data_IF_644358002322
#
_entry.id   IF_644358002322
#
_cell.length_a   1.000
_cell.length_b   1.000
_cell.length_c   1.000
_cell.angle_alpha   90.00
_cell.angle_beta   90.00
_cell.angle_gamma   90.00
#
_symmetry.space_group_name_H-M   'P 1'
#
loop_
_entity.id
_entity.type
_entity.pdbx_description
1 polymer ?
#
# COMPACT_ATOMS: atom_id res chain seq x y z
N UNK A 1 27.92 7.66 3.94
CA UNK A 1 26.51 8.30 4.30
C UNK A 1 26.22 8.94 5.68
N UNK A 2 26.47 10.02 6.24
CA UNK A 2 26.40 10.72 7.30
C UNK A 2 25.04 10.62 8.24
N UNK A 3 24.49 9.67 8.54
CA UNK A 3 23.31 8.92 9.01
C UNK A 3 23.56 9.69 10.78
N UNK A 4 24.92 9.78 10.70
CA UNK A 4 25.20 9.17 12.40
C UNK A 4 25.38 10.91 13.09
N UNK A 5 25.27 12.21 12.27
CA UNK A 5 25.37 13.07 12.40
C UNK A 5 24.37 13.81 13.00
N UNK A 6 23.41 13.49 13.36
CA UNK A 6 21.85 14.12 13.67
C UNK A 6 21.77 13.34 14.56
N UNK A 7 22.24 12.84 15.65
CA UNK A 7 21.66 12.10 16.39
C UNK A 7 21.18 12.63 17.27
N UNK A 8 20.52 14.42 17.62
CA UNK A 8 19.89 15.19 18.02
C UNK A 8 18.25 15.29 17.52
N UNK A 9 18.12 14.58 16.25
CA UNK A 9 17.06 14.84 15.59
C UNK A 9 16.50 13.36 15.80
N UNK A 10 17.10 12.16 16.04
CA UNK A 10 16.23 10.63 15.72
C UNK A 10 16.19 10.13 16.91
N UNK A 11 16.55 11.03 17.76
CA UNK A 11 16.22 10.67 19.48
C UNK A 11 14.78 10.27 19.81
N UNK A 12 13.76 9.89 19.49
CA UNK A 12 12.46 10.00 19.44
C UNK A 12 12.25 8.37 18.37
N UNK A 13 13.10 7.91 17.79
CA UNK A 13 12.81 6.56 16.61
C UNK A 13 13.46 5.76 17.44
N UNK A 14 12.52 4.67 17.89
CA UNK A 14 13.22 2.96 18.45
C UNK A 14 14.40 2.88 17.25
N UNK A 15 15.22 1.97 17.71
CA UNK A 15 16.62 1.63 16.37
C UNK A 15 15.60 0.29 15.92
N UNK A 16 14.89 -0.28 16.33
CA UNK A 16 14.18 -1.76 15.43
C UNK A 16 13.25 -0.81 14.46
N UNK A 17 12.69 0.22 14.83
CA UNK A 17 11.77 1.15 13.86
C UNK A 17 12.93 1.13 12.70
N UNK A 18 13.83 1.77 13.21
CA UNK A 18 14.75 2.61 12.11
C UNK A 18 15.38 1.46 10.82
N UNK A 19 15.62 0.06 11.75
CA UNK A 19 16.47 -0.18 11.08
C UNK A 19 15.09 -1.32 10.17
N UNK A 20 13.96 -1.47 10.63
CA UNK A 20 12.38 -1.91 9.56
C UNK A 20 12.38 -0.95 8.96
N UNK A 21 12.46 0.38 8.85
CA UNK A 21 12.46 1.23 7.87
C UNK A 21 13.36 1.37 6.94
N UNK A 22 15.19 0.78 7.10
CA UNK A 22 16.12 0.93 6.04
C UNK A 22 15.97 -0.32 5.53
N UNK A 23 15.53 -1.41 5.97
CA UNK A 23 15.80 -2.95 5.12
C UNK A 23 14.29 -2.76 4.43
N UNK A 24 13.35 -2.20 4.51
CA UNK A 24 12.39 -2.39 4.25
C UNK A 24 12.21 -1.55 2.57
N UNK A 25 12.93 -0.28 2.75
CA UNK A 25 13.55 0.63 1.54
C UNK A 25 14.42 0.30 1.20
N UNK A 26 14.94 -0.60 1.24
CA UNK A 26 16.35 -1.90 0.72
C UNK A 26 15.35 -2.46 -0.08
N UNK A 27 14.62 -3.39 0.49
CA UNK A 27 13.98 -4.33 -0.34
C UNK A 27 13.02 -3.57 -1.40
N UNK A 28 12.56 -2.54 -1.30
CA UNK A 28 11.41 -1.75 -2.21
C UNK A 28 12.39 -1.35 -3.56
N UNK A 29 13.56 -1.12 -3.13
CA UNK A 29 14.69 -0.40 -4.13
C UNK A 29 15.11 -1.08 -5.05
N UNK A 30 15.43 -2.92 -4.25
CA UNK A 30 15.72 -3.86 -5.01
C UNK A 30 14.64 -4.60 -6.02
N UNK A 31 13.47 -4.57 -5.33
CA UNK A 31 12.49 -4.89 -6.35
C UNK A 31 12.07 -4.49 -7.39
N UNK A 32 12.39 -2.66 -7.18
CA UNK A 32 11.53 -1.86 -8.63
C UNK A 32 12.69 -1.86 -9.40
N UNK A 33 14.11 -2.38 -9.52
CA UNK A 33 15.11 -2.44 -10.53
C UNK A 33 15.52 -0.95 -10.64
N UNK A 34 15.40 0.22 -9.87
CA UNK A 34 15.90 1.47 -10.35
C UNK A 34 17.36 1.89 -9.88
N UNK A 35 17.73 1.92 -10.81
CA UNK A 35 19.10 2.34 -10.76
C UNK A 35 19.42 3.55 -10.75
N UNK A 36 18.58 4.30 -11.50
CA UNK A 36 18.38 5.48 -11.83
C UNK A 36 18.31 6.54 -11.23
N UNK A 37 17.12 7.10 -9.96
CA UNK A 37 16.69 7.14 -9.18
C UNK A 37 16.31 6.35 -7.65
N UNK A 38 18.09 6.71 -6.88
CA UNK A 38 17.70 6.18 -5.34
C UNK A 38 16.56 6.95 -4.81
N UNK A 39 15.51 6.29 -4.30
CA UNK A 39 14.31 6.77 -3.58
C UNK A 39 15.07 7.10 -1.96
N UNK A 40 15.34 8.35 -1.58
CA UNK A 40 16.38 8.68 -0.51
C UNK A 40 15.33 8.45 0.74
N UNK A 41 15.59 7.42 1.31
CA UNK A 41 14.97 7.48 2.86
C UNK A 41 15.35 8.64 3.40
N UNK A 42 14.03 9.92 3.57
CA UNK A 42 14.34 11.39 4.49
C UNK A 42 14.11 10.95 5.68
N UNK A 43 14.45 11.66 6.56
CA UNK A 43 14.01 12.09 8.01
C UNK A 43 12.67 11.73 8.19
N UNK A 44 12.32 13.04 7.38
CA UNK A 44 10.54 12.77 7.43
C UNK A 44 10.06 11.41 6.84
N UNK A 45 10.06 11.28 6.86
CA UNK A 45 10.13 9.50 5.94
C UNK A 45 10.01 8.97 7.51
N UNK A 46 10.54 8.95 7.88
CA UNK A 46 11.27 7.67 9.21
C UNK A 46 10.34 8.32 10.32
N UNK A 47 9.85 9.66 10.59
CA UNK A 47 9.16 10.35 11.25
C UNK A 47 7.71 10.08 11.36
N UNK A 48 7.35 10.30 9.69
CA UNK A 48 6.12 9.99 9.23
C UNK A 48 5.75 8.27 9.14
N UNK A 49 6.68 7.56 9.82
CA UNK A 49 6.05 6.20 9.84
C UNK A 49 6.19 5.40 8.14
N UNK A 50 6.57 5.99 7.18
CA UNK A 50 6.24 5.34 5.96
C UNK A 50 5.82 4.24 5.70
N UNK A 51 7.05 3.91 5.94
CA UNK A 51 6.95 2.04 6.57
C UNK A 51 6.70 1.25 7.44
N UNK A 52 6.35 1.97 8.32
CA UNK A 52 5.32 0.85 9.80
C UNK A 52 4.30 0.18 9.61
N UNK A 53 4.11 -0.91 9.90
CA UNK A 53 2.73 -1.74 9.40
C UNK A 53 1.54 -0.86 10.90
N UNK A 54 0.36 -0.46 10.82
CA UNK A 54 -0.64 -0.41 11.28
C UNK A 54 -0.84 -1.57 12.02
N UNK A 55 -0.81 -2.67 11.31
CA UNK A 55 -1.46 -3.52 12.06
C UNK A 55 -0.59 -5.15 12.24
N UNK A 56 -0.74 -6.45 12.84
CA UNK A 56 -0.02 -7.20 13.07
C UNK A 56 0.16 -8.08 11.43
N UNK A 57 -0.71 -7.97 11.02
CA UNK A 57 -1.21 -8.33 9.97
C UNK A 57 -0.20 -8.35 8.20
N UNK A 58 -0.41 -7.00 8.56
CA UNK A 58 0.59 -6.00 7.48
C UNK A 58 2.09 -6.34 8.15
N UNK A 59 2.73 -6.51 9.22
CA UNK A 59 4.22 -7.12 9.47
C UNK A 59 3.97 -8.55 9.43
N UNK A 60 3.38 -9.56 9.26
CA UNK A 60 3.24 -10.87 8.33
C UNK A 60 2.93 -10.64 6.80
N UNK A 61 2.68 -10.01 6.15
CA UNK A 61 3.15 -9.16 4.74
C UNK A 61 4.09 -8.69 4.56
N UNK A 62 4.85 -8.19 5.24
CA UNK A 62 5.68 -7.27 5.01
C UNK A 62 6.95 -8.80 5.32
N UNK A 63 7.05 -9.74 6.10
CA UNK A 63 7.58 -11.12 6.21
C UNK A 63 7.53 -12.07 5.28
N UNK A 64 6.44 -12.07 4.88
CA UNK A 64 6.42 -12.91 3.12
C UNK A 64 6.76 -12.48 2.27
N UNK A 65 6.92 -11.04 2.21
CA UNK A 65 7.02 -10.32 0.60
C UNK A 65 8.56 -10.09 1.20
N UNK A 66 9.55 -9.83 2.19
CA UNK A 66 10.79 -10.30 2.08
C UNK A 66 11.02 -12.10 1.84
N UNK A 67 10.49 -12.94 2.50
CA UNK A 67 10.31 -14.38 2.05
C UNK A 67 10.79 -14.80 0.07
N UNK A 68 9.66 -13.86 -0.37
CA UNK A 68 9.53 -14.05 -1.80
C UNK A 68 10.21 -13.63 -2.82
N UNK A 69 11.47 -12.44 -1.73
CA UNK A 69 12.69 -11.90 -2.47
C UNK A 69 13.84 -12.38 -2.46
N UNK A 70 13.90 -13.20 -1.00
CA UNK A 70 14.42 -14.49 -1.01
C UNK A 70 14.93 -14.98 -1.53
N UNK A 71 13.67 -15.89 -1.90
CA UNK A 71 13.63 -17.10 -2.33
C UNK A 71 13.53 -17.28 -4.30
N UNK A 72 14.89 -18.00 -4.63
CA UNK A 72 14.86 -17.62 -6.10
C UNK A 72 14.11 -18.98 -6.97
N UNK A 73 13.91 -19.86 -6.24
CA UNK A 73 13.39 -21.28 -6.70
C UNK A 73 12.02 -21.52 -5.88
N UNK A 74 10.97 -22.12 -6.37
CA UNK A 74 9.74 -22.53 -6.01
C UNK A 74 10.39 -23.77 -4.74
N UNK A 75 11.40 -24.55 -4.86
CA UNK A 75 11.96 -25.09 -3.96
C UNK A 75 13.00 -24.81 -2.77
N UNK A 76 13.39 -23.64 -3.05
CA UNK A 76 14.28 -22.96 -2.33
C UNK A 76 13.58 -22.74 -0.68
N UNK A 77 14.96 -22.80 -0.16
CA UNK A 77 14.62 -22.59 1.64
C UNK A 77 15.24 -21.31 1.87
N UNK A 78 14.53 -20.58 2.59
CA UNK A 78 15.35 -19.13 3.13
C UNK A 78 16.03 -19.46 4.56
N UNK A 79 17.22 -18.94 4.48
CA UNK A 79 17.95 -19.10 5.52
C UNK A 79 17.26 -17.61 6.43
N UNK A 80 16.24 -17.64 7.64
CA UNK A 80 15.59 -16.53 8.55
C UNK A 80 16.57 -16.61 9.96
N UNK A 81 17.03 -16.13 10.46
CA UNK A 81 17.56 -15.62 11.70
C UNK A 81 16.91 -14.80 12.81
N UNK A 82 15.42 -15.19 13.22
CA UNK A 82 14.66 -14.39 14.14
C UNK A 82 15.39 -13.51 14.97
N UNK A 83 16.73 -13.84 15.51
CA UNK A 83 17.31 -13.07 16.74
C UNK A 83 18.06 -11.78 15.56
N UNK A 84 18.37 -11.79 14.33
CA UNK A 84 18.86 -10.77 13.72
C UNK A 84 18.00 -9.80 12.88
N UNK A 85 16.83 -10.77 11.85
CA UNK A 85 15.77 -10.49 10.85
C UNK A 85 14.60 -9.65 11.66
N UNK A 86 14.14 -9.84 12.80
CA UNK A 86 13.62 -9.23 13.77
C UNK A 86 12.80 -8.17 12.84
N UNK A 87 13.81 -7.31 12.51
CA UNK A 87 13.65 -5.64 12.48
C UNK A 87 13.07 -5.65 10.34
N UNK A 88 13.17 -6.55 9.96
CA UNK A 88 12.27 -6.98 8.65
C UNK A 88 11.09 -6.39 8.96
N UNK A 89 10.39 -7.42 9.57
CA UNK A 89 9.11 -7.33 9.98
C UNK A 89 8.38 -6.33 10.89
N UNK A 90 9.17 -5.25 11.34
CA UNK A 90 9.33 -4.00 12.12
C UNK A 90 8.83 -4.61 13.83
N UNK A 91 9.20 -6.56 14.16
CA UNK A 91 9.44 -6.44 15.21
C UNK A 91 10.28 -6.08 16.44
N UNK A 92 9.90 -5.76 17.83
CA UNK A 92 10.40 -4.66 18.48
C UNK A 92 11.67 -5.62 19.11
N UNK A 93 11.53 -7.00 19.22
CA UNK A 93 12.48 -8.08 19.77
C UNK A 93 12.24 -9.37 19.10
N UNK A 94 13.12 -10.71 19.19
CA UNK A 94 12.87 -11.80 18.94
C UNK A 94 11.99 -12.77 19.29
N UNK A 95 10.75 -12.69 20.57
CA UNK A 95 9.95 -13.12 20.83
C UNK A 95 8.42 -12.35 19.76
N UNK A 96 8.88 -11.04 19.37
CA UNK A 96 7.49 -10.52 18.62
C UNK A 96 7.71 -11.33 17.04
N UNK A 97 8.74 -11.30 16.87
CA UNK A 97 9.05 -11.85 15.43
C UNK A 97 8.94 -13.45 15.36
N UNK A 98 8.90 -14.41 16.16
CA UNK A 98 8.43 -15.53 16.38
C UNK A 98 7.05 -15.61 16.19
N UNK A 99 6.41 -14.77 16.94
CA UNK A 99 5.13 -14.73 17.15
C UNK A 99 4.57 -14.41 15.48
N UNK A 100 4.94 -13.17 14.66
CA UNK A 100 4.82 -13.17 13.63
C UNK A 100 5.40 -13.96 12.59
N UNK A 101 5.82 -15.27 12.56
CA UNK A 101 6.35 -16.12 12.11
C UNK A 101 5.52 -16.97 12.63
N UNK A 102 5.20 -17.36 13.16
CA UNK A 102 3.86 -18.58 13.71
C UNK A 102 2.86 -18.37 13.11
N UNK A 103 2.81 -16.90 13.55
CA UNK A 103 0.86 -16.79 12.51
C UNK A 103 1.13 -16.56 11.13
N UNK A 104 2.15 -16.48 10.34
CA UNK A 104 2.46 -16.78 9.10
C UNK A 104 2.28 -18.37 8.75
N UNK A 105 2.91 -19.05 9.79
CA UNK A 105 2.63 -20.79 9.42
C UNK A 105 1.51 -21.02 9.36
N UNK A 106 0.54 -20.50 10.79
CA UNK A 106 -0.85 -20.89 10.85
C UNK A 106 -1.70 -20.44 9.84
N UNK A 107 -1.59 -19.19 9.50
CA UNK A 107 -2.53 -18.92 7.87
C UNK A 107 -1.81 -19.64 6.61
N UNK A 108 -0.87 -20.69 6.91
CA UNK A 108 -0.63 -21.39 5.38
C UNK A 108 0.38 -20.81 4.75
N UNK A 109 0.74 -19.29 5.14
CA UNK A 109 2.15 -18.80 3.79
C UNK A 109 2.74 -19.00 4.00
N UNK A 110 3.81 -19.36 5.31
CA UNK A 110 5.12 -20.49 5.06
C UNK A 110 4.98 -21.69 5.53
N UNK A 111 6.39 -22.83 5.39
CA UNK A 111 6.06 -24.14 5.87
C UNK A 111 8.02 -23.86 5.88
N UNK A 112 7.84 -24.88 7.22
CA UNK A 112 9.69 -24.82 7.37
C UNK A 112 10.17 -26.64 7.06
N UNK A 113 11.37 -26.26 6.90
CA UNK A 113 12.21 -27.48 5.99
C UNK A 113 12.30 -28.56 7.52
N UNK A 114 11.39 -29.65 7.85
CA UNK A 114 11.60 -31.10 7.99
C UNK A 114 13.08 -31.60 8.59
N UNK A 115 14.15 -30.91 7.58
CA UNK A 115 15.39 -31.47 8.06
C UNK A 115 16.47 -30.53 9.24
N UNK A 116 15.89 -29.27 9.34
CA UNK A 116 16.59 -28.33 9.71
C UNK A 116 15.74 -27.95 11.30
N UNK A 117 14.65 -27.79 11.44
CA UNK A 117 13.48 -27.63 12.81
C UNK A 117 14.19 -27.64 13.80
N UNK A 118 14.61 -26.91 14.50
CA UNK A 118 15.18 -27.13 15.89
C UNK A 118 13.72 -26.57 16.64
N UNK A 119 13.18 -27.55 17.70
CA UNK A 119 12.13 -27.66 18.73
C UNK A 119 12.72 -27.10 19.48
N UNK A 120 12.36 -25.25 19.69
CA UNK A 120 12.56 -24.71 21.12
C UNK A 120 11.65 -24.79 21.58
N UNK A 121 11.50 -25.63 22.76
CA UNK A 121 9.91 -25.18 23.40
C UNK A 121 10.00 -23.79 24.28
N UNK A 122 9.26 -23.27 24.06
CA UNK A 122 8.85 -22.05 25.04
C UNK A 122 8.05 -22.13 25.92
N UNK A 123 8.02 -22.11 27.63
CA UNK A 123 7.40 -22.15 28.35
C UNK A 123 5.77 -21.24 28.17
N UNK A 124 5.08 -21.35 27.05
CA UNK A 124 3.94 -20.54 26.85
C UNK A 124 2.99 -22.10 26.83
N UNK A 125 1.86 -21.96 27.25
CA UNK A 125 1.01 -23.18 27.08
C UNK A 125 0.82 -23.03 25.82
N UNK A 126 0.93 -24.50 24.83
CA UNK A 126 0.96 -23.89 23.46
C UNK A 126 1.64 -24.86 22.52
N UNK A 127 3.11 -25.06 22.49
CA UNK A 127 3.89 -25.68 21.99
C UNK A 127 4.32 -24.79 20.56
N UNK A 128 5.31 -24.06 20.39
CA UNK A 128 5.27 -22.98 19.38
C UNK A 128 6.65 -24.12 18.91
N UNK A 129 6.55 -24.35 17.67
CA UNK A 129 7.73 -24.94 16.37
C UNK A 129 8.11 -23.77 16.08
N UNK A 130 9.62 -23.51 16.47
CA UNK A 130 10.56 -22.05 16.38
C UNK A 130 10.99 -23.50 15.20
N UNK A 131 10.86 -23.07 13.80
CA UNK A 131 11.66 -22.77 12.89
C UNK A 131 12.90 -22.38 12.95
N UNK A 132 13.36 -22.85 12.90
CA UNK A 132 15.09 -22.04 13.20
C UNK A 132 15.82 -22.53 11.67
N UNK A 133 16.04 -21.54 10.63
CA UNK A 133 17.20 -21.66 9.89
C UNK A 133 16.31 -21.83 8.45
N UNK A 134 15.70 -22.48 8.02
CA UNK A 134 14.64 -22.33 6.48
C UNK A 134 13.35 -22.23 6.39
N UNK A 135 12.64 -21.58 5.69
CA UNK A 135 11.51 -21.20 5.46
C UNK A 135 11.55 -21.26 4.28
N UNK A 136 10.55 -21.22 3.61
CA UNK A 136 9.73 -21.41 2.37
C UNK A 136 8.28 -20.75 2.46
N UNK A 137 8.30 -20.09 1.21
CA UNK A 137 6.50 -19.80 1.01
C UNK A 137 5.83 -21.08 0.25
N UNK A 138 4.97 -20.85 0.87
CA UNK A 138 3.71 -22.46 0.22
C UNK A 138 2.92 -21.46 -0.92
N UNK A 139 1.90 -22.51 -1.98
CA UNK A 139 1.52 -21.67 -2.76
C UNK A 139 0.46 -20.91 -2.78
N UNK A 140 -0.15 -20.48 -1.48
CA UNK A 140 -1.48 -19.53 -0.89
C UNK A 140 -0.57 -18.82 -0.15
N UNK A 141 0.95 -18.71 0.41
CA UNK A 141 2.04 -17.85 0.29
C UNK A 141 2.04 -16.77 -1.09
N UNK A 142 2.69 -17.59 -1.93
CA UNK A 142 2.91 -16.83 -3.46
C UNK A 142 1.93 -16.31 -3.91
N UNK A 143 0.18 -17.00 -3.95
CA UNK A 143 -1.03 -16.18 -3.80
C UNK A 143 -0.91 -15.00 -3.36
N UNK A 144 -0.71 -14.61 -2.20
CA UNK A 144 -1.06 -13.86 -1.05
C UNK A 144 0.03 -12.61 -1.56
N UNK A 145 1.59 -12.72 -1.76
CA UNK A 145 2.80 -12.20 -2.36
C UNK A 145 2.48 -11.76 -3.47
N UNK A 146 1.23 -12.33 -4.34
CA UNK A 146 1.35 -11.47 -5.85
C UNK A 146 0.33 -10.83 -5.74
N UNK A 147 -1.00 -10.95 -4.74
CA UNK A 147 -1.56 -9.88 -4.28
C UNK A 147 -1.66 -9.01 -3.88
N UNK A 148 -0.54 -8.41 -3.39
CA UNK A 148 0.11 -7.61 -2.22
C UNK A 148 0.88 -6.86 -3.39
N UNK A 149 1.66 -7.35 -4.46
CA UNK A 149 2.38 -6.99 -5.70
C UNK A 149 1.25 -6.45 -6.27
N UNK A 150 0.15 -6.73 -6.43
CA UNK A 150 -0.56 -5.77 -7.55
C UNK A 150 -1.28 -4.68 -6.68
N UNK A 151 -1.11 -4.97 -5.68
CA UNK A 151 -1.85 -3.73 -5.05
C UNK A 151 -0.65 -2.63 -4.62
N UNK A 152 -0.13 -1.19 -4.43
CA UNK A 152 0.46 -0.55 -4.05
C UNK A 152 0.20 0.00 -2.38
N UNK A 153 0.16 -0.52 -1.60
CA UNK A 153 -0.12 -0.30 -0.34
C UNK A 153 0.70 1.13 0.14
N UNK A 154 1.74 1.14 0.12
CA UNK A 154 2.85 2.16 0.52
C UNK A 154 3.06 3.66 -0.89
N UNK A 155 2.73 3.19 -1.94
CA UNK A 155 2.30 4.32 -2.84
C UNK A 155 1.79 5.68 -2.24
N UNK A 156 2.61 6.73 -2.63
CA UNK A 156 2.03 8.12 -2.02
C UNK A 156 1.25 8.14 -2.95
N UNK A 157 0.97 7.70 -4.29
CA UNK A 157 0.37 7.92 -5.75
C UNK A 157 -1.20 7.61 -5.65
N UNK A 158 -2.18 8.52 -5.50
CA UNK A 158 -3.41 8.56 -5.61
C UNK A 158 -3.90 8.34 -7.47
N UNK A 159 -4.16 7.33 -8.24
CA UNK A 159 -5.35 7.70 -9.07
C UNK A 159 -5.99 8.46 -8.98
N UNK A 160 -6.69 9.41 -9.88
CA UNK A 160 -7.54 10.12 -9.97
C UNK A 160 -8.24 10.04 -11.40
N UNK A 161 -9.69 9.93 -10.95
CA UNK A 161 -10.24 9.13 -12.42
C UNK A 161 -11.55 10.35 -12.71
N UNK A 162 -11.83 11.15 -13.94
CA UNK A 162 -12.51 12.22 -14.08
C UNK A 162 -12.85 12.27 -15.73
N UNK A 163 -14.08 12.78 -15.82
CA UNK A 163 -14.86 12.86 -17.45
C UNK A 163 -13.56 14.19 -17.61
N UNK A 164 -13.12 14.14 -18.52
CA UNK A 164 -12.48 15.30 -19.20
C UNK A 164 -13.29 15.49 -20.53
N UNK A 165 -14.00 17.07 -20.19
CA UNK A 165 -14.79 17.73 -20.85
C UNK A 165 -13.73 19.41 -21.64
N UNK A 166 -14.33 19.24 -22.70
CA UNK A 166 -13.84 20.46 -23.08
C UNK A 166 -14.04 21.50 -22.69
N UNK A 167 -14.49 21.86 -21.64
CA UNK A 167 -15.35 23.15 -21.62
C UNK A 167 -13.84 23.34 -19.73
N UNK A 168 -13.12 22.09 -19.71
CA UNK A 168 -12.80 22.19 -18.43
C UNK A 168 -12.96 22.51 -17.05
N UNK A 169 -14.74 22.51 -16.83
CA UNK A 169 -14.96 21.93 -16.20
C UNK A 169 -14.51 21.69 -14.63
N UNK A 170 -14.39 20.10 -14.59
CA UNK A 170 -13.88 19.23 -14.12
C UNK A 170 -12.05 19.35 -13.85
N UNK A 171 -11.58 19.33 -14.90
CA UNK A 171 -10.17 19.91 -14.37
C UNK A 171 -10.22 21.21 -13.60
N UNK A 172 -10.87 21.95 -13.89
CA UNK A 172 -10.85 23.35 -12.55
C UNK A 172 -10.79 22.61 -11.50
N UNK A 173 -12.46 21.44 -10.86
CA UNK A 173 -12.50 20.84 -10.05
C UNK A 173 -11.34 19.87 -9.80
N UNK A 174 -10.50 18.85 -10.41
CA UNK A 174 -9.18 18.45 -9.73
C UNK A 174 -8.65 19.11 -9.23
N UNK A 175 -8.43 20.00 -10.04
CA UNK A 175 -6.99 21.70 -9.24
C UNK A 175 -7.35 22.11 -7.93
N UNK A 176 -8.56 22.43 -7.80
CA UNK A 176 -8.92 23.10 -6.69
C UNK A 176 -9.41 22.63 -5.78
N UNK A 177 -9.93 21.36 -5.83
CA UNK A 177 -10.79 20.75 -4.85
C UNK A 177 -10.10 19.19 -4.68
N UNK A 178 -9.88 18.57 -6.01
CA UNK A 178 -9.62 17.03 -5.41
C UNK A 178 -7.96 16.85 -4.91
N UNK A 179 -7.01 17.64 -6.43
CA UNK A 179 -5.80 17.36 -6.00
C UNK A 179 -5.33 18.22 -5.09
N UNK A 180 -5.60 19.52 -4.10
CA UNK A 180 -5.46 20.19 -2.68
C UNK A 180 -5.74 18.97 -1.62
N UNK A 181 -6.94 18.14 -1.55
CA UNK A 181 -7.56 17.18 -0.71
C UNK A 181 -6.43 16.01 -0.83
N UNK A 182 -5.82 15.52 -1.59
CA UNK A 182 -5.50 14.64 -1.61
C UNK A 182 -4.13 14.93 -1.03
N UNK A 183 -3.29 16.08 -1.87
CA UNK A 183 -1.86 16.62 -0.96
C UNK A 183 -2.41 16.48 0.51
N UNK A 184 -3.02 17.77 0.89
CA UNK A 184 -3.27 17.83 2.16
C UNK A 184 -3.15 16.75 3.16
N UNK A 185 -3.35 15.03 2.72
CA UNK A 185 -2.92 13.94 3.42
C UNK A 185 -2.09 13.71 2.77
N UNK A 186 -0.75 14.49 3.02
CA UNK A 186 0.45 13.55 2.31
C UNK A 186 0.73 12.83 1.14
N UNK A 187 -0.41 12.85 0.19
CA UNK A 187 -0.31 12.12 -0.76
C UNK A 187 -0.38 12.91 -2.39
N UNK A 188 0.16 12.15 -3.40
CA UNK A 188 0.37 12.41 -4.46
C UNK A 188 -0.87 12.19 -5.24
N UNK A 189 -1.11 13.02 -6.17
CA UNK A 189 -2.24 13.14 -7.03
C UNK A 189 -2.41 12.98 -8.22
N UNK A 190 -2.36 11.68 -9.65
CA UNK A 190 -1.96 11.46 -10.62
C UNK A 190 -3.40 11.37 -11.31
N UNK A 191 -3.65 11.58 -12.64
CA UNK A 191 -4.80 11.94 -13.51
C UNK A 191 -3.82 11.81 -14.62
N UNK A 192 -4.70 11.28 -15.66
CA UNK A 192 -4.09 11.11 -16.99
C UNK A 192 -5.04 12.04 -17.63
N UNK A 193 -4.41 13.38 -18.05
CA UNK A 193 -5.10 14.51 -18.95
C UNK A 193 -4.69 14.80 -19.96
N UNK A 194 -5.31 13.69 -20.61
CA UNK A 194 -5.35 13.21 -22.55
C UNK A 194 -6.26 13.30 -23.15
N UNK A 195 -7.13 13.65 -24.22
CA UNK A 195 -8.11 13.08 -24.70
C UNK A 195 -7.63 12.19 -25.47
N UNK A 196 -6.49 11.61 -26.02
CA UNK A 196 -6.25 10.82 -26.79
C UNK A 196 -6.03 9.28 -26.70
N UNK A 197 -7.38 8.88 -27.38
CA UNK A 197 -7.95 7.57 -27.52
C UNK A 197 -6.71 6.22 -28.09
N UNK A 198 -6.02 6.40 -28.04
CA UNK A 198 -5.05 5.54 -28.67
C UNK A 198 -5.22 3.76 -27.22
N UNK A 199 -4.62 3.25 -27.92
CA UNK A 199 -4.60 1.48 -26.74
C UNK A 199 -3.04 1.92 -25.85
N UNK A 200 -2.62 3.00 -26.37
CA UNK A 200 -1.35 3.57 -25.18
C UNK A 200 -1.71 4.06 -24.06
N UNK A 201 -2.29 4.94 -24.51
CA UNK A 201 -3.31 5.36 -23.49
C UNK A 201 -4.21 4.42 -22.20
N UNK A 202 -4.67 3.31 -22.85
CA UNK A 202 -4.99 2.16 -21.67
C UNK A 202 -4.27 1.64 -21.43
N UNK A 203 -2.93 1.44 -21.39
CA UNK A 203 -2.22 0.79 -20.73
C UNK A 203 -1.10 1.98 -19.72
N UNK A 204 -1.12 3.12 -19.98
CA UNK A 204 -0.93 3.96 -19.33
C UNK A 204 -2.01 3.91 -17.74
N UNK A 205 -3.00 4.19 -18.27
CA UNK A 205 -4.16 4.40 -17.44
C UNK A 205 -4.30 3.15 -16.03
N UNK A 206 -4.15 1.70 -16.95
CA UNK A 206 -3.69 0.53 -16.22
C UNK A 206 -2.87 0.93 -15.38
N UNK A 207 -0.94 0.80 -16.41
CA UNK A 207 -0.43 0.95 -14.73
C UNK A 207 0.15 2.16 -14.02
N UNK A 208 -0.73 3.38 -14.45
CA UNK A 208 -1.38 4.24 -13.39
C UNK A 208 -2.36 3.60 -11.97
N UNK A 209 -2.68 3.16 -12.53
CA UNK A 209 -4.43 2.65 -11.03
C UNK A 209 -3.13 1.55 -10.47
N UNK A 210 -2.76 0.60 -11.28
CA UNK A 210 -1.72 -0.09 -9.91
C UNK A 210 -0.81 0.09 -9.17
N UNK A 211 -0.36 1.35 -9.66
CA UNK A 211 1.18 2.06 -8.94
C UNK A 211 0.20 2.69 -7.90
N UNK A 212 -1.13 2.99 -8.20
CA UNK A 212 -1.51 3.80 -6.40
C UNK A 212 -1.71 3.54 -5.44
N UNK A 213 -2.24 3.65 -4.62
CA UNK A 213 -2.74 3.07 -3.25
C UNK A 213 -4.26 2.87 -3.27
N UNK A 214 -4.44 3.87 -3.78
CA UNK A 214 -6.25 4.16 -3.87
C UNK A 214 -6.90 4.52 -5.39
N UNK A 215 -8.15 4.74 -5.67
CA UNK A 215 -8.53 5.79 -6.75
C UNK A 215 -9.27 6.92 -5.98
N UNK A 216 -9.84 7.74 -6.58
CA UNK A 216 -10.71 8.62 -6.46
C UNK A 216 -10.99 9.27 -7.94
N UNK A 217 -12.24 8.74 -7.73
CA UNK A 217 -13.51 8.54 -9.20
C UNK A 217 -14.50 9.58 -8.89
N UNK A 218 -14.18 10.62 -9.98
CA UNK A 218 -15.81 11.51 -10.25
C UNK A 218 -16.37 11.08 -10.94
N UNK A 219 -17.75 10.25 -10.80
CA UNK A 219 -18.57 9.81 -11.87
C UNK A 219 -19.62 10.98 -12.14
N UNK A 220 -19.70 12.56 -12.25
CA UNK A 220 -20.19 13.20 -12.55
C UNK A 220 -20.33 13.03 -14.16
N UNK A 221 -21.83 13.37 -14.56
CA UNK A 221 -22.15 13.70 -15.88
C UNK A 221 -21.91 11.53 -16.69
N UNK A 222 -21.73 10.48 -15.50
CA UNK A 222 -21.90 8.93 -15.60
C UNK A 222 -21.14 8.68 -16.98
N UNK A 223 -20.14 8.86 -16.56
CA UNK A 223 -18.68 8.73 -17.44
C UNK A 223 -18.47 7.14 -17.77
N UNK A 224 -18.52 6.59 -18.70
CA UNK A 224 -18.09 4.99 -18.93
C UNK A 224 -17.05 5.09 -18.58
N UNK A 225 -16.00 5.57 -18.92
CA UNK A 225 -14.80 5.26 -18.97
C UNK A 225 -14.11 5.68 -17.26
N UNK A 226 -14.85 6.16 -16.09
CA UNK A 226 -14.54 6.61 -14.99
C UNK A 226 -15.24 5.64 -14.68
N UNK A 227 -16.17 5.15 -14.78
CA UNK A 227 -16.93 3.75 -14.02
C UNK A 227 -15.77 2.49 -14.37
N UNK A 228 -15.37 2.36 -15.75
CA UNK A 228 -14.51 1.04 -15.71
C UNK A 228 -13.51 0.96 -15.24
N UNK A 229 -12.59 2.21 -14.63
CA UNK A 229 -11.82 2.89 -14.36
C UNK A 229 -11.68 2.67 -12.69
N UNK A 230 -12.50 2.89 -12.03
CA UNK A 230 -12.94 2.55 -10.80
C UNK A 230 -13.63 0.98 -10.20
N UNK A 231 -13.78 0.52 -11.27
CA UNK A 231 -14.24 -1.16 -11.45
C UNK A 231 -13.26 -2.22 -11.96
N UNK A 232 -12.34 -1.38 -12.33
CA UNK A 232 -10.82 -2.07 -12.19
C UNK A 232 -9.88 -2.18 -11.42
N UNK A 233 -9.96 -0.71 -10.64
CA UNK A 233 -9.44 -0.70 -9.21
C UNK A 233 -10.17 -1.21 -7.94
N UNK A 234 -11.49 -1.51 -8.26
CA UNK A 234 -12.64 -2.26 -7.42
C UNK A 234 -11.78 -3.58 -7.46
N UNK A 235 -11.80 -4.21 -8.87
CA UNK A 235 -11.46 -5.97 -9.01
C UNK A 235 -10.20 -6.12 -8.20
N UNK A 236 -9.22 -5.34 -8.49
CA UNK A 236 -7.78 -5.69 -7.82
C UNK A 236 -7.98 -5.42 -6.61
N UNK A 237 -8.96 -5.65 -6.11
CA UNK A 237 -9.58 -5.38 -4.19
C UNK A 237 -8.65 -3.61 -3.84
N UNK A 238 -8.05 -2.51 -4.70
CA UNK A 238 -8.22 -1.31 -4.20
C UNK A 238 -9.10 -0.51 -4.13
N UNK A 239 -8.99 0.33 -2.49
CA UNK A 239 -9.93 0.71 -2.11
C UNK A 239 -10.39 2.06 -3.34
N UNK A 240 -11.24 2.39 -3.22
CA UNK A 240 -12.34 3.11 -4.34
C UNK A 240 -13.37 3.86 -3.70
N UNK A 241 -13.19 5.41 -3.82
CA UNK A 241 -13.48 6.69 -3.40
C UNK A 241 -14.58 6.92 -4.36
N UNK A 242 -15.48 7.04 -4.77
CA UNK A 242 -16.73 7.50 -5.55
C UNK A 242 -17.40 9.14 -5.18
N UNK A 243 -16.78 10.39 -5.95
CA UNK A 243 -17.88 11.42 -5.78
C UNK A 243 -18.78 11.33 -7.38
N UNK A 244 -19.90 12.57 -6.84
CA UNK A 244 -20.33 12.94 -7.68
C UNK A 244 -21.39 14.39 -7.29
N UNK A 245 -21.08 15.28 -8.17
CA UNK A 245 -22.03 16.99 -7.98
C UNK A 245 -23.46 16.24 -7.75
N UNK A 246 -24.19 17.13 -7.06
CA UNK A 246 -25.09 16.89 -6.63
C UNK A 246 -26.63 17.13 -7.51
N UNK A 247 -25.90 17.58 -8.59
CA UNK A 247 -26.91 18.22 -9.46
C UNK A 247 -27.08 16.99 -9.76
N UNK A 248 -25.81 16.17 -10.85
CA UNK A 248 -26.11 14.96 -11.84
C UNK A 248 -26.55 14.07 -10.72
N UNK A 249 -26.19 13.50 -9.40
CA UNK A 249 -26.22 12.81 -8.90
C UNK A 249 -27.80 11.92 -8.68
N UNK A 250 -29.05 12.88 -9.32
CA UNK A 250 -30.17 12.60 -9.08
C UNK A 250 -30.51 12.03 -10.53
N UNK A 251 -29.78 12.67 -11.70
CA UNK A 251 -30.11 12.07 -12.87
C UNK A 251 -29.33 10.90 -13.74
N UNK A 252 -28.12 10.78 -13.20
CA UNK A 252 -26.93 9.68 -13.56
C UNK A 252 -26.80 8.82 -12.73
N UNK A 253 -27.28 8.56 -11.72
CA UNK A 253 -27.00 7.61 -10.54
C UNK A 253 -26.86 5.91 -11.33
N UNK A 254 -26.86 5.40 -11.28
CA UNK A 254 -26.18 3.96 -11.74
C UNK A 254 -26.66 3.37 -10.60
N UNK A 255 -27.31 2.34 -10.73
CA UNK A 255 -28.13 1.14 -10.00
C UNK A 255 -27.36 0.21 -9.43
N UNK A 256 -26.02 -0.08 -10.26
CA UNK A 256 -25.02 -1.31 -9.71
C UNK A 256 -23.98 -0.26 -9.17
N UNK A 257 -24.16 1.14 -8.54
CA UNK A 257 -23.50 1.84 -7.90
C UNK A 257 -23.90 2.67 -6.29
N UNK A 258 -25.44 2.10 -6.61
CA UNK A 258 -26.18 3.06 -5.65
C UNK A 258 -25.88 2.24 -4.16
N UNK A 259 -25.71 1.09 -4.28
CA UNK A 259 -25.16 0.33 -2.51
C UNK A 259 -23.54 0.70 -2.06
N UNK A 260 -23.22 1.56 -3.20
CA UNK A 260 -21.56 1.96 -2.64
C UNK A 260 -22.00 3.83 -2.11
N UNK A 261 -21.09 3.48 -1.41
CA UNK A 261 -21.21 5.23 -0.33
C UNK A 261 -20.44 6.37 -1.07
N UNK A 262 -21.17 7.35 -1.94
CA UNK A 262 -20.43 8.69 -3.01
C UNK A 262 -20.23 9.60 -1.74
N UNK A 263 -19.73 10.29 -2.38
CA UNK A 263 -19.30 11.78 -1.80
C UNK A 263 -19.89 12.81 -2.90
N UNK A 264 -21.34 12.76 -2.08
CA UNK A 264 -21.95 13.76 -3.00
C UNK A 264 -21.59 15.60 -2.69
N UNK A 265 -21.54 16.27 -3.70
CA UNK A 265 -20.84 17.52 -3.40
C UNK A 265 -21.43 17.94 -4.55
N UNK A 266 -21.04 19.78 -3.79
CA UNK A 266 -22.14 21.17 -4.61
C UNK A 266 -21.18 21.76 -4.70
N UNK A 267 -19.89 21.82 -4.71
CA UNK A 267 -19.04 22.93 -5.31
C UNK A 267 -17.87 22.36 -4.61
N UNK A 268 -16.49 23.30 -5.55
CA UNK A 268 -14.91 22.70 -5.01
C UNK A 268 -14.89 23.05 -3.51
N UNK A 269 -15.07 23.49 -2.65
CA UNK A 269 -14.77 23.70 -1.08
C UNK A 269 -15.35 22.50 -0.62
N UNK A 270 -16.71 22.32 -1.01
CA UNK A 270 -17.31 21.47 -0.47
C UNK A 270 -16.86 19.62 -0.96
N UNK A 271 -16.43 19.59 -2.12
CA UNK A 271 -15.51 18.14 -2.00
C UNK A 271 -14.46 18.17 -1.89
N UNK A 272 -13.51 19.15 -1.44
CA UNK A 272 -12.25 19.28 -0.81
C UNK A 272 -12.34 18.81 0.50
N UNK A 273 -13.38 19.38 1.26
CA UNK A 273 -13.53 18.91 3.06
C UNK A 273 -13.97 17.47 2.72
N UNK A 274 -14.61 17.14 1.98
CA UNK A 274 -15.89 15.39 2.15
C UNK A 274 -14.40 14.38 2.10
N UNK A 275 -14.23 14.70 0.92
CA UNK A 275 -13.06 14.07 0.17
C UNK A 275 -11.74 13.83 1.32
N UNK A 276 -11.05 14.88 2.03
CA UNK A 276 -10.22 15.18 2.88
C UNK A 276 -10.96 13.87 4.15
N UNK A 277 -12.13 14.45 4.80
CA UNK A 277 -12.15 13.83 5.85
C UNK A 277 -12.08 12.08 5.31
N UNK A 278 -12.85 11.70 4.09
CA UNK A 278 -13.19 10.70 3.89
C UNK A 278 -11.98 9.44 3.80
N UNK A 279 -10.63 10.34 3.21
CA UNK A 279 -9.43 9.68 3.24
C UNK A 279 -9.39 9.23 4.64
N UNK A 280 -9.17 10.31 5.64
CA UNK A 280 -8.67 10.34 7.18
C UNK A 280 -10.03 9.31 7.66
N UNK A 281 -10.61 9.03 6.65
CA UNK A 281 -11.48 8.54 8.21
C UNK A 281 -11.39 6.87 7.46
N UNK A 282 -10.94 6.63 5.99
CA UNK A 282 -10.56 5.12 5.46
C UNK A 282 -9.17 4.62 5.90
N UNK A 283 -8.51 5.70 6.97
CA UNK A 283 -7.07 5.81 7.02
C UNK A 283 -6.37 5.49 5.79
N UNK A 284 -6.29 6.26 4.67
CA UNK A 284 -5.49 6.18 3.99
C UNK A 284 -4.39 7.48 3.86
N UNK A 285 -4.45 8.25 4.67
CA UNK A 285 -3.83 9.55 5.08
C UNK A 285 -2.57 8.88 5.21
N UNK A 286 -1.47 9.76 5.12
CA UNK A 286 -0.36 9.90 5.57
C UNK A 286 0.53 11.29 6.29
N UNK A 287 -0.67 11.74 6.62
CA UNK A 287 -0.22 12.58 7.24
C UNK A 287 -1.64 12.30 9.29
N UNK A 288 -0.77 12.50 10.06
CA UNK A 288 -2.02 12.16 10.83
C UNK A 288 -3.09 13.05 11.26
#
# INVERSE_FOLDING_TARGET
MNIVKDKVQIGRIDKSELLGCLRRHSLIREQTGSSSIRPILTIDDLREGVYQPSTPLEQVNMLIEYIAFKQESLSEYVSFDSSKDYPICFAKNKSDCLYILNSAFELGYIKGSSKKAKIVETNIAGGLILIQDAIQLTLQGWEKVQRLREQSPYSKQVFVAFRFDKEGSMKVIYDTAIKPAISDCGLEPYATLTDDHSNSITDIIIAGIRKSRFIVADVTGASQNVYYEAGFAYGLGMPVILCCQEDSWKDDMRFDTSHIKHIIWKDAADLKVKLFNRIQAMGLSRKP
#
